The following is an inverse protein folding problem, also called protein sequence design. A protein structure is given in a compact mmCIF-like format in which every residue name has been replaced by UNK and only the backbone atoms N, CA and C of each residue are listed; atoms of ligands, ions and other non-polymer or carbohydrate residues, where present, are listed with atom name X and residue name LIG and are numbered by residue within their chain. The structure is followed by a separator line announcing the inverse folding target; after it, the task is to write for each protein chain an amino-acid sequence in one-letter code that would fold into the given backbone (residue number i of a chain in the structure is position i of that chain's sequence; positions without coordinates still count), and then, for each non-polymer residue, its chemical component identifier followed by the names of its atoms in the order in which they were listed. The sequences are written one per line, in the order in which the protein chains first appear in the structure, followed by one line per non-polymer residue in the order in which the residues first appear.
data_IF_449597968008
#
_entry.id   IF_449597968008
#
_cell.length_a   1.000
_cell.length_b   1.000
_cell.length_c   1.000
_cell.angle_alpha   90.00
_cell.angle_beta   90.00
_cell.angle_gamma   90.00
#
_symmetry.space_group_name_H-M   'P 1'
#
loop_
_entity.id
_entity.type
_entity.pdbx_description
1 polymer ?
#
# COMPACT_ATOMS: atom_id res chain seq x y z
N UNK A 1 -15.50 29.90 4.98
CA UNK A 1 -14.94 28.43 4.98
C UNK A 1 -13.98 28.13 3.71
N UNK A 2 -12.89 27.23 3.85
CA UNK A 2 -12.67 26.40 3.02
C UNK A 2 -13.41 25.48 2.79
N UNK A 3 -13.84 24.81 1.14
CA UNK A 3 -14.41 23.57 1.09
C UNK A 3 -13.31 22.80 1.38
N UNK A 4 -14.17 21.34 0.96
CA UNK A 4 -13.75 20.40 0.94
C UNK A 4 -12.43 19.93 -0.39
N UNK A 5 -13.05 20.43 -1.42
CA UNK A 5 -11.94 20.24 -2.21
C UNK A 5 -10.69 21.17 -2.50
N UNK A 6 -11.17 22.29 -1.65
CA UNK A 6 -9.75 23.40 -1.53
C UNK A 6 -8.84 22.59 -0.16
N UNK A 7 -9.47 22.02 0.80
CA UNK A 7 -8.28 21.54 1.55
C UNK A 7 -7.42 20.38 0.96
N UNK A 8 -8.50 19.65 0.22
CA UNK A 8 -7.55 18.66 -0.74
C UNK A 8 -6.47 19.31 -1.17
N UNK A 9 -6.81 20.06 -2.59
CA UNK A 9 -5.72 20.90 -2.96
C UNK A 9 -4.57 21.65 -2.49
N UNK A 10 -5.05 22.27 -1.09
CA UNK A 10 -3.98 22.73 0.07
C UNK A 10 -2.81 21.26 0.26
N UNK A 11 -3.69 20.25 0.41
CA UNK A 11 -2.97 19.01 1.26
C UNK A 11 -1.91 18.63 0.14
N UNK A 12 -2.28 18.89 -1.14
CA UNK A 12 -1.46 18.17 -2.46
C UNK A 12 -0.69 19.37 -2.73
N UNK A 13 -0.65 20.65 -2.80
CA UNK A 13 0.10 21.47 -2.75
C UNK A 13 1.48 21.12 -1.60
N UNK A 14 0.82 20.94 -0.32
CA UNK A 14 1.61 20.94 0.79
C UNK A 14 2.52 19.44 0.55
N UNK A 15 2.03 18.55 0.67
CA UNK A 15 3.10 16.96 -0.41
C UNK A 15 3.65 17.56 -1.09
N UNK A 16 3.23 18.13 -2.08
CA UNK A 16 4.77 18.75 -3.56
C UNK A 16 5.82 19.63 -2.69
N UNK A 17 5.49 20.30 -1.52
CA UNK A 17 6.38 20.74 -0.98
C UNK A 17 7.67 20.09 0.62
N UNK A 18 6.72 18.77 0.41
CA UNK A 18 7.34 18.29 1.39
C UNK A 18 6.75 18.11 2.92
N UNK A 19 5.90 19.27 3.00
CA UNK A 19 4.93 19.40 4.35
C UNK A 19 4.08 18.39 4.58
N UNK A 20 4.55 16.64 4.81
CA UNK A 20 3.88 15.85 5.31
C UNK A 20 2.96 15.93 6.38
N UNK A 21 3.27 17.00 7.21
CA UNK A 21 2.38 17.12 8.77
C UNK A 21 1.21 18.25 8.04
N UNK A 22 1.52 18.95 7.21
CA UNK A 22 0.26 19.91 6.55
C UNK A 22 -0.56 19.34 6.26
N UNK A 23 0.06 18.73 5.14
CA UNK A 23 -1.13 17.93 4.56
C UNK A 23 -1.98 16.53 5.21
N UNK A 24 -1.42 16.14 6.36
CA UNK A 24 -2.01 15.05 7.17
C UNK A 24 -3.78 15.72 7.26
N UNK A 25 -2.87 17.43 8.32
CA UNK A 25 -4.15 18.19 8.98
C UNK A 25 -5.25 18.77 7.63
N UNK A 26 -4.71 19.40 6.92
CA UNK A 26 -5.36 19.34 5.54
C UNK A 26 -6.58 18.18 5.44
N UNK A 27 -6.26 17.54 5.05
CA UNK A 27 -6.69 16.13 4.53
C UNK A 27 -8.00 15.66 5.92
N UNK A 28 -7.49 15.59 7.18
CA UNK A 28 -8.13 15.81 8.17
C UNK A 28 -9.39 16.71 8.67
N UNK A 29 -9.15 18.11 7.75
CA UNK A 29 -10.46 19.04 7.66
C UNK A 29 -11.03 18.42 6.44
N UNK A 30 -10.65 18.18 5.32
CA UNK A 30 -11.60 17.67 4.49
C UNK A 30 -12.69 16.78 4.62
N UNK A 31 -11.74 15.62 5.56
CA UNK A 31 -12.83 14.55 5.97
C UNK A 31 -14.19 14.78 7.17
N UNK A 32 -13.78 15.88 8.28
CA UNK A 32 -14.52 16.44 8.56
C UNK A 32 -15.81 17.40 8.25
N UNK A 33 -15.35 18.08 7.10
CA UNK A 33 -15.86 18.64 6.31
C UNK A 33 -16.91 18.03 5.35
N UNK A 34 -16.64 17.00 5.03
CA UNK A 34 -17.37 16.14 4.25
C UNK A 34 -16.60 14.73 4.52
N UNK A 35 -17.44 13.79 5.30
CA UNK A 35 -17.25 12.45 5.69
C UNK A 35 -17.36 11.45 4.76
N UNK A 36 -18.21 11.40 3.81
CA UNK A 36 -18.97 10.40 2.93
C UNK A 36 -17.90 10.71 1.66
N UNK A 37 -17.30 11.50 1.68
CA UNK A 37 -15.73 11.70 0.21
C UNK A 37 -14.64 10.61 0.61
N UNK A 38 -14.22 10.02 -0.82
CA UNK A 38 -13.03 9.10 -0.44
C UNK A 38 -11.93 9.61 -0.54
N UNK A 39 -11.83 10.35 -1.15
CA UNK A 39 -10.74 11.10 -1.72
C UNK A 39 -9.93 11.74 -1.07
N UNK A 40 -9.90 12.38 0.18
CA UNK A 40 -9.21 12.91 1.21
C UNK A 40 -8.53 11.58 2.21
N UNK A 41 -9.44 10.67 2.16
CA UNK A 41 -9.18 9.11 2.90
C UNK A 41 -8.43 8.87 2.24
N UNK A 42 -7.90 8.28 1.44
CA UNK A 42 -7.18 8.07 -0.01
C UNK A 42 -5.94 8.58 -0.37
N UNK A 43 -5.87 9.82 0.01
CA UNK A 43 -4.06 10.96 0.21
C UNK A 43 -3.55 10.35 1.83
N UNK A 44 -4.79 10.45 2.80
CA UNK A 44 -3.82 10.82 4.16
C UNK A 44 -3.75 8.49 4.29
N UNK A 45 -4.40 7.98 3.77
CA UNK A 45 -4.02 6.92 3.67
C UNK A 45 -2.24 6.21 3.37
N UNK A 46 -2.45 6.98 1.94
CA UNK A 46 -0.82 7.40 0.81
C UNK A 46 0.29 7.79 1.92
N UNK A 47 -0.41 8.89 2.82
CA UNK A 47 1.03 9.50 3.39
C UNK A 47 0.92 8.87 4.81
N UNK A 48 -0.04 8.16 5.43
CA UNK A 48 0.63 6.83 7.01
C UNK A 48 1.43 5.70 5.91
N UNK A 49 1.23 4.88 4.45
CA UNK A 49 1.54 4.17 4.47
C UNK A 49 3.67 4.71 3.53
N UNK A 50 3.36 5.65 3.40
CA UNK A 50 4.85 6.11 3.46
C UNK A 50 5.61 6.66 4.64
N UNK A 51 4.93 7.13 5.45
CA UNK A 51 5.34 7.13 6.76
C UNK A 51 5.57 5.29 7.44
N UNK A 52 4.91 4.43 6.96
CA UNK A 52 5.38 2.92 7.79
C UNK A 52 4.35 3.29 8.86
N UNK A 53 3.05 3.90 8.99
CA UNK A 53 2.43 4.15 9.80
C UNK A 53 1.16 3.42 9.49
N UNK A 54 1.44 1.66 10.01
CA UNK A 54 0.47 0.26 8.67
C UNK A 54 -0.58 0.38 9.25
N UNK A 55 -1.01 0.80 11.13
CA UNK A 55 -2.06 0.41 11.41
C UNK A 55 -3.18 2.19 10.74
N UNK A 56 -2.50 3.02 11.18
CA UNK A 56 -3.37 3.84 10.89
C UNK A 56 -3.71 4.22 9.18
N UNK A 57 -2.91 3.61 8.00
CA UNK A 57 -3.13 3.19 6.40
C UNK A 57 -4.47 2.44 6.53
N UNK A 58 -4.13 1.43 7.46
CA UNK A 58 -5.23 -0.31 7.25
C UNK A 58 -6.30 0.97 7.78
N UNK A 59 -7.02 1.35 8.70
CA UNK A 59 -8.13 2.05 9.52
C UNK A 59 -8.89 3.21 8.30
N UNK A 60 -7.52 4.01 7.66
CA UNK A 60 -8.19 4.85 6.68
C UNK A 60 -8.62 4.17 5.35
N UNK A 61 -7.73 3.22 4.92
CA UNK A 61 -7.94 2.56 3.46
C UNK A 61 -9.51 1.91 3.53
N UNK A 62 -9.82 1.37 4.57
CA UNK A 62 -10.80 0.46 4.89
C UNK A 62 -12.45 1.52 4.81
N UNK A 63 -11.79 2.76 5.25
CA UNK A 63 -13.21 3.71 5.00
C UNK A 63 -12.83 4.20 3.44
N UNK A 64 -11.98 4.36 2.87
CA UNK A 64 -12.21 4.28 1.03
C UNK A 64 -12.74 3.88 0.44
N UNK A 65 -12.39 1.85 1.09
CA UNK A 65 -13.03 0.78 0.29
C UNK A 65 -14.87 0.65 0.48
N UNK A 66 -14.89 1.59 1.98
CA UNK A 66 -16.40 1.52 2.29
C UNK A 66 -16.62 2.23 1.28
N UNK A 67 -16.73 3.29 1.05
CA UNK A 67 -16.77 4.68 0.37
C UNK A 67 -17.23 4.10 -1.10
N UNK A 68 -16.24 3.63 -1.50
CA UNK A 68 -15.66 3.44 -2.84
C UNK A 68 -15.04 2.23 -2.97
N UNK A 69 -15.56 0.67 -3.12
CA UNK A 69 -15.84 -0.27 -3.22
C UNK A 69 -15.05 -0.38 -4.73
N UNK A 70 -15.50 0.30 -5.75
CA UNK A 70 -14.55 0.26 -7.26
C UNK A 70 -13.00 0.64 -6.85
N UNK A 71 -12.73 1.68 -6.34
CA UNK A 71 -11.65 1.83 -6.49
C UNK A 71 -10.48 0.82 -6.26
N UNK A 72 -10.09 0.28 -7.46
CA UNK A 72 -9.01 -0.94 -6.77
C UNK A 72 -7.42 -0.24 -6.56
N UNK A 73 -7.41 1.18 -6.80
CA UNK A 73 -6.34 1.77 -5.79
C UNK A 73 -6.42 1.40 -4.35
N UNK A 74 -7.05 1.98 -3.80
CA UNK A 74 -8.09 2.06 -2.50
C UNK A 74 -7.73 -0.06 -1.94
N UNK A 75 -8.35 -0.55 -2.58
CA UNK A 75 -7.87 -2.00 -2.22
C UNK A 75 -6.33 -2.52 -2.12
N UNK A 76 -5.89 -2.33 -3.08
CA UNK A 76 -4.58 -2.33 -3.09
C UNK A 76 -3.62 -1.79 -1.89
N UNK A 77 -4.10 -0.51 -1.70
CA UNK A 77 -3.04 0.65 -0.21
C UNK A 77 -3.73 -0.13 0.58
N UNK A 78 -4.69 -0.88 1.13
CA UNK A 78 -5.63 -1.82 2.07
C UNK A 78 -4.28 -3.04 2.11
N UNK A 79 -4.71 -4.14 0.98
CA UNK A 79 -3.91 -5.15 0.86
C UNK A 79 -2.93 -5.14 1.28
N UNK A 80 -1.72 -3.49 0.98
CA UNK A 80 0.09 -3.49 1.07
C UNK A 80 -0.86 -3.41 3.26
N UNK A 81 -1.14 -2.82 3.53
CA UNK A 81 -1.30 -2.11 4.71
C UNK A 81 -1.57 -3.54 6.19
N UNK A 82 -2.57 -4.26 5.11
CA UNK A 82 -3.08 -5.30 6.13
C UNK A 82 -1.89 -6.50 5.42
N UNK A 83 -1.26 -6.18 4.99
CA UNK A 83 0.29 -7.42 4.95
C UNK A 83 1.64 -6.98 5.56
N UNK A 84 1.39 -5.75 5.64
CA UNK A 84 2.66 -5.18 7.09
C UNK A 84 2.06 -5.32 8.28
N UNK A 85 0.89 -5.93 7.96
CA UNK A 85 0.19 -6.16 10.03
C UNK A 85 0.19 -7.39 10.36
N UNK A 86 0.79 -8.65 9.11
CA UNK A 86 0.50 -9.41 9.20
C UNK A 86 -1.39 -10.36 9.38
N UNK A 87 -2.19 -8.73 9.16
CA UNK A 87 -3.89 -8.95 8.83
C UNK A 87 -3.78 -10.15 7.99
N UNK A 88 -3.80 -11.16 7.77
CA UNK A 88 -3.87 -12.06 6.58
C UNK A 88 -5.27 -12.61 6.19
N UNK A 89 -6.25 -12.07 7.24
CA UNK A 89 -7.84 -12.42 6.68
C UNK A 89 -8.04 -10.85 5.56
N UNK A 90 -7.91 -9.77 6.50
CA UNK A 90 -7.92 -8.65 5.46
C UNK A 90 -7.11 -8.64 4.63
N UNK A 91 -5.83 -8.97 4.35
CA UNK A 91 -5.24 -8.97 3.08
C UNK A 91 -5.49 -9.64 2.32
N UNK A 92 -6.18 -11.23 2.51
CA UNK A 92 -6.62 -12.02 1.27
C UNK A 92 -8.16 -11.18 0.68
N UNK A 93 -8.90 -10.50 1.29
CA UNK A 93 -9.58 -10.18 1.38
C UNK A 93 -9.69 -9.10 0.33
N UNK A 94 -8.45 -8.13 0.38
CA UNK A 94 -8.22 -6.80 -0.10
C UNK A 94 -7.60 -7.28 -2.17
N UNK A 95 -6.79 -8.87 -1.49
CA UNK A 95 -6.17 -8.84 -2.87
C UNK A 95 -7.20 -9.99 -3.95
N UNK A 96 -8.20 -10.28 -2.89
CA UNK A 96 -9.49 -11.21 -4.29
C UNK A 96 -10.21 -9.57 -4.81
N UNK A 97 -9.94 -8.53 -4.12
CA UNK A 97 -10.85 -7.61 -4.46
C UNK A 97 -9.97 -7.11 -5.90
N UNK A 98 -8.48 -7.60 -5.62
CA UNK A 98 -7.69 -6.55 -6.65
C UNK A 98 -7.53 -7.68 -8.01
N UNK A 99 -8.59 -8.76 -8.12
CA UNK A 99 -8.22 -10.12 -8.36
C UNK A 99 -7.63 -10.97 -8.61
N UNK A 100 -6.55 -10.85 -7.32
CA UNK A 100 -5.51 -12.14 -6.78
C UNK A 100 -6.14 -13.00 -6.22
N UNK A 101 -6.18 -14.57 -6.39
CA UNK A 101 -6.05 -15.13 -6.00
C UNK A 101 -5.41 -16.03 -4.59
N UNK A 102 -5.40 -15.50 -3.64
CA UNK A 102 -4.23 -16.04 -2.48
C UNK A 102 -5.31 -17.08 -2.34
N UNK A 103 -3.95 -18.06 -1.96
CA UNK A 103 -4.38 -19.58 -1.02
C UNK A 103 -5.59 -19.39 -0.12
N UNK A 104 -6.53 -19.91 0.67
CA UNK A 104 -6.79 -20.34 1.68
C UNK A 104 -5.85 -20.51 3.41
N UNK A 105 -6.82 -20.09 4.37
CA UNK A 105 -5.98 -20.30 5.32
C UNK A 105 -5.88 -18.96 6.46
N UNK A 106 -5.09 -19.08 7.52
CA UNK A 106 -5.64 -17.90 8.48
C UNK A 106 -3.34 -17.62 8.53
N UNK A 107 -2.97 -18.08 8.22
CA UNK A 107 -1.27 -17.71 8.13
C UNK A 107 -0.72 -16.74 6.83
N UNK A 108 0.30 -16.49 7.07
CA UNK A 108 1.07 -15.45 5.97
C UNK A 108 0.40 -16.44 4.71
N UNK A 109 0.06 -15.79 3.54
CA UNK A 109 -0.42 -16.55 2.00
C UNK A 109 1.30 -17.13 1.66
N UNK A 110 1.59 -18.51 1.01
CA UNK A 110 2.14 -18.86 0.37
C UNK A 110 2.02 -18.71 -0.89
N UNK A 111 1.79 -16.98 -1.15
CA UNK A 111 1.21 -16.67 -2.61
C UNK A 111 2.28 -15.81 -3.25
N UNK A 112 2.61 -15.80 -4.38
CA UNK A 112 3.39 -15.11 -5.09
C UNK A 112 2.30 -13.65 -5.91
N UNK A 113 2.70 -12.59 -5.45
CA UNK A 113 2.16 -11.47 -5.63
C UNK A 113 2.66 -10.84 -7.14
N UNK A 114 3.54 -11.71 -7.59
CA UNK A 114 4.29 -11.29 -8.79
C UNK A 114 5.53 -11.00 -9.11
N UNK A 115 5.96 -9.52 -9.97
CA UNK A 115 7.49 -9.19 -9.90
C UNK A 115 6.68 -7.82 -9.34
N UNK A 116 7.23 -7.83 -8.12
CA UNK A 116 6.84 -6.41 -7.13
C UNK A 116 8.07 -5.34 -7.23
N UNK A 117 7.58 -3.99 -7.87
CA UNK A 117 8.48 -2.60 -7.86
C UNK A 117 9.11 -2.92 -6.18
N UNK A 118 10.51 -2.99 -6.09
CA UNK A 118 11.02 -2.22 -5.16
C UNK A 118 11.99 -0.86 -5.62
N UNK A 119 11.74 -0.07 -4.78
CA UNK A 119 12.29 1.48 -4.95
C UNK A 119 13.22 1.03 -3.86
N UNK A 120 14.93 1.35 -4.25
CA UNK A 120 15.82 1.14 -3.79
C UNK A 120 16.00 2.51 -2.62
N UNK A 121 15.57 3.27 -3.42
CA UNK A 121 15.88 4.62 -2.23
C UNK A 121 14.24 5.29 -2.68
N UNK A 122 13.66 5.22 -1.31
CA UNK A 122 12.39 5.84 -0.90
C UNK A 122 12.43 7.35 -1.13
N UNK A 123 13.68 8.45 -0.78
CA UNK A 123 13.66 9.55 -0.86
C UNK A 123 14.17 10.14 -1.89
N UNK A 124 15.07 9.39 -3.02
CA UNK A 124 15.74 9.82 -4.02
C UNK A 124 15.02 9.57 -5.39
N UNK A 125 15.96 9.83 -6.26
CA UNK A 125 15.69 9.95 -7.69
C UNK A 125 15.51 7.83 -8.22
N UNK A 126 15.87 6.79 -7.60
CA UNK A 126 15.91 5.84 -7.81
C UNK A 126 15.09 4.42 -9.14
N UNK A 127 16.04 4.30 -9.81
CA UNK A 127 15.11 2.66 -10.13
C UNK A 127 14.72 1.78 -9.81
N UNK A 128 13.29 1.55 -10.28
CA UNK A 128 12.67 0.76 -9.89
C UNK A 128 13.00 -0.84 -9.95
N UNK A 129 13.32 -1.51 -9.19
CA UNK A 129 13.82 -2.81 -9.66
C UNK A 129 12.40 -3.81 -9.08
N UNK A 130 12.09 -4.32 -10.12
CA UNK A 130 11.05 -5.44 -10.30
C UNK A 130 11.91 -6.82 -9.33
N UNK A 131 11.78 -7.31 -8.16
CA UNK A 131 12.19 -8.37 -7.36
C UNK A 131 10.57 -9.49 -7.55
N UNK A 132 11.10 -10.33 -7.60
CA UNK A 132 9.66 -10.94 -7.41
C UNK A 132 10.14 -11.50 -5.38
N UNK A 133 8.89 -11.11 -5.01
CA UNK A 133 8.77 -11.45 -2.96
C UNK A 133 7.67 -11.68 -2.62
N UNK A 134 7.70 -11.89 -1.22
CA UNK A 134 8.26 -12.27 -0.47
C UNK A 134 7.61 -13.17 0.43
N UNK A 135 8.68 -14.12 0.48
CA UNK A 135 8.84 -15.73 1.51
C UNK A 135 9.56 -14.96 2.89
N UNK A 136 9.00 -14.83 3.69
CA UNK A 136 9.88 -14.32 4.80
C UNK A 136 10.78 -16.05 5.17
N UNK A 137 12.42 -15.43 4.98
CA UNK A 137 13.29 -16.37 5.41
C UNK A 137 13.37 -17.41 5.77
N UNK A 138 13.67 -18.64 5.22
CA UNK A 138 13.59 -19.84 5.84
C UNK A 138 14.39 -19.75 7.02
N UNK A 139 14.07 -19.62 7.86
CA UNK A 139 14.63 -20.59 9.42
C UNK A 139 13.78 -21.87 9.77
N UNK A 140 14.88 -23.03 9.10
CA UNK A 140 14.84 -24.46 9.52
C UNK A 140 14.15 -25.14 8.81
N UNK A 141 14.40 -25.60 7.20
CA UNK A 141 14.04 -26.93 7.09
C UNK A 141 15.35 -27.39 6.61
N UNK A 142 16.22 -28.33 6.86
CA UNK A 142 17.38 -29.23 5.98
C UNK A 142 16.98 -30.17 5.30
N UNK A 143 16.46 -29.68 4.33
CA UNK A 143 16.03 -30.88 2.99
C UNK A 143 15.64 -30.39 1.72
N UNK A 144 16.56 -30.58 0.96
CA UNK A 144 16.11 -30.92 -0.87
C UNK A 144 16.47 -29.60 -1.57
N UNK A 145 16.33 -30.33 -2.88
CA UNK A 145 17.74 -29.66 -3.69
C UNK A 145 17.74 -29.21 -4.81
N UNK A 146 18.13 -28.18 -5.28
CA UNK A 146 18.25 -27.92 -6.62
C UNK A 146 17.17 -27.14 -7.57
N UNK A 147 17.26 -25.66 -7.59
CA UNK A 147 17.34 -25.08 -8.65
C UNK A 147 17.59 -23.26 -8.47
N UNK A 148 19.12 -23.65 -8.52
CA UNK A 148 19.42 -22.11 -8.92
C UNK A 148 19.05 -21.42 -10.22
N UNK A 149 18.31 -20.51 -10.11
CA UNK A 149 17.84 -19.62 -10.51
C UNK A 149 18.88 -18.73 -10.92
N UNK A 150 19.62 -18.52 -12.15
CA UNK A 150 20.59 -17.82 -12.48
C UNK A 150 19.52 -15.92 -12.32
N UNK A 151 20.32 -15.10 -11.41
CA UNK A 151 20.25 -13.96 -11.60
C UNK A 151 20.24 -13.54 -13.39
N UNK A 152 19.47 -13.11 -13.90
CA UNK A 152 19.56 -12.25 -15.50
C UNK A 152 19.36 -11.01 -15.21
N UNK A 153 20.27 -10.09 -15.43
CA UNK A 153 20.11 -8.59 -15.37
C UNK A 153 19.67 -8.68 -16.63
N UNK A 154 18.97 -7.83 -16.87
CA UNK A 154 18.33 -7.52 -17.96
C UNK A 154 18.44 -6.07 -17.99
N UNK A 155 19.70 -5.42 -17.77
CA UNK A 155 19.95 -3.67 -17.97
C UNK A 155 19.27 -3.83 -19.37
N UNK A 156 18.51 -3.01 -19.93
CA UNK A 156 17.86 -1.94 -20.70
C UNK A 156 18.07 -0.64 -20.84
N UNK A 157 18.80 -0.47 -22.07
CA UNK A 157 19.59 0.61 -22.02
C UNK A 157 18.36 1.86 -22.52
#
# INVERSE_FOLDING_TARGET
MRTSEELVANGLGLEERGDRAGAKLAYKAAIKNSPEWSVPYFNLGLLFKQEGRWQDSLEVNQEVVRLAPEDAGAWWNLGIAATALANWTEARRAWTACGLTPPPGDGAPDFHFGTTPVRLDPDGVAEVVWRIALTQRDRGSSACPSRRRTITMAMSF
#
